data_IF_660734740525
#
_entry.id   IF_660734740525
#
_cell.length_a   1.000
_cell.length_b   1.000
_cell.length_c   1.000
_cell.angle_alpha   90.00
_cell.angle_beta   90.00
_cell.angle_gamma   90.00
#
_symmetry.space_group_name_H-M   'P 1'
#
loop_
_entity.id
_entity.type
_entity.pdbx_description
1 polymer ?
#
# COMPACT_ATOMS: atom_id res chain seq x y z
N UNK A 1 -27.74 17.42 -1.50
CA UNK A 1 -28.98 17.25 -1.54
C UNK A 1 -28.99 16.77 -3.27
N UNK A 2 -28.91 17.24 -4.19
CA UNK A 2 -28.67 16.49 -5.73
C UNK A 2 -28.22 15.04 -5.68
N UNK A 3 -27.12 14.57 -4.74
CA UNK A 3 -26.70 13.18 -4.42
C UNK A 3 -26.94 12.22 -3.92
N UNK A 4 -27.89 12.89 -3.07
CA UNK A 4 -29.07 11.61 -2.15
C UNK A 4 -30.49 11.93 -3.30
N UNK A 5 -30.92 12.80 -3.69
CA UNK A 5 -31.96 13.15 -4.55
C UNK A 5 -31.94 11.61 -5.73
N UNK A 6 -30.97 11.63 -6.70
CA UNK A 6 -30.37 10.69 -7.62
C UNK A 6 -30.28 9.55 -7.23
N UNK A 7 -29.86 9.27 -6.01
CA UNK A 7 -29.40 7.79 -5.23
C UNK A 7 -30.95 7.26 -4.76
N UNK A 8 -31.40 7.94 -4.05
CA UNK A 8 -33.23 7.80 -3.98
C UNK A 8 -33.78 7.51 -5.50
N UNK A 9 -33.93 8.23 -6.70
CA UNK A 9 -34.76 7.93 -7.69
C UNK A 9 -34.18 6.92 -8.19
N UNK A 10 -32.79 6.83 -8.49
CA UNK A 10 -32.12 5.07 -9.19
C UNK A 10 -32.75 4.13 -8.33
N UNK A 11 -32.85 4.19 -7.23
CA UNK A 11 -32.99 3.10 -6.05
C UNK A 11 -34.77 2.69 -6.43
N UNK A 12 -35.73 3.74 -6.53
CA UNK A 12 -37.24 3.47 -6.49
C UNK A 12 -36.82 3.39 -8.01
N UNK A 13 -36.82 3.89 -8.99
CA UNK A 13 -36.98 3.43 -10.53
C UNK A 13 -36.00 2.39 -11.18
N UNK A 14 -34.90 2.23 -10.78
CA UNK A 14 -34.22 1.23 -11.62
C UNK A 14 -33.64 -0.02 -10.81
N UNK A 15 -34.63 -1.24 -11.43
CA UNK A 15 -33.98 -2.32 -10.17
C UNK A 15 -32.70 -2.77 -11.46
N UNK A 16 -31.32 -2.45 -10.90
CA UNK A 16 -30.43 -2.92 -11.17
C UNK A 16 -30.43 -3.98 -10.37
N UNK A 17 -29.90 -5.65 -10.82
CA UNK A 17 -29.16 -6.49 -10.19
C UNK A 17 -28.24 -6.34 -10.20
N UNK A 18 -27.34 -6.54 -9.30
CA UNK A 18 -26.25 -6.42 -8.79
C UNK A 18 -25.67 -8.39 -8.41
N UNK A 19 -24.71 -9.07 -9.20
CA UNK A 19 -24.55 -10.33 -8.54
C UNK A 19 -24.14 -10.35 -7.59
N UNK A 20 -22.94 -9.74 -7.32
CA UNK A 20 -22.14 -9.32 -6.07
C UNK A 20 -21.96 -7.29 -5.96
N UNK A 21 -21.46 -7.17 -4.66
CA UNK A 21 -21.23 -5.65 -4.60
C UNK A 21 -20.23 -6.11 -3.35
N UNK A 22 -19.24 -5.05 -3.89
CA UNK A 22 -17.80 -5.21 -3.08
C UNK A 22 -17.70 -3.39 -2.36
N UNK A 23 -18.01 -3.47 -1.49
CA UNK A 23 -17.66 -2.08 -0.28
C UNK A 23 -16.40 -2.24 0.29
N UNK A 24 -15.77 -0.96 0.75
CA UNK A 24 -14.72 -0.69 1.64
C UNK A 24 -15.22 0.07 2.62
N UNK A 25 -14.91 -0.51 3.60
CA UNK A 25 -15.46 -0.15 4.67
C UNK A 25 -14.14 0.70 5.76
N UNK A 26 -14.05 2.28 5.61
CA UNK A 26 -13.56 2.86 6.30
C UNK A 26 -13.72 3.34 7.65
N UNK A 27 -13.26 3.23 8.81
CA UNK A 27 -13.66 4.18 10.17
C UNK A 27 -12.40 5.34 10.50
N UNK A 28 -13.12 6.29 10.83
CA UNK A 28 -12.24 7.61 11.26
C UNK A 28 -12.78 7.60 13.00
N UNK A 29 -13.67 7.52 13.43
CA UNK A 29 -13.98 7.52 14.39
C UNK A 29 -14.06 6.32 15.56
N UNK A 30 -14.98 6.26 16.39
CA UNK A 30 -15.31 5.07 17.20
C UNK A 30 -17.00 5.40 17.15
N UNK A 31 -17.55 4.10 17.07
CA UNK A 31 -18.91 3.98 16.84
C UNK A 31 -19.49 3.90 15.22
N UNK A 32 -18.91 4.39 14.33
CA UNK A 32 -18.97 4.31 12.92
C UNK A 32 -18.96 2.97 12.34
N UNK A 33 -18.44 2.10 13.36
CA UNK A 33 -18.61 0.53 12.74
C UNK A 33 -20.03 0.43 12.81
N UNK A 34 -20.65 0.94 13.51
CA UNK A 34 -22.02 0.21 14.32
C UNK A 34 -23.24 0.81 13.68
N UNK A 35 -23.02 2.25 12.98
CA UNK A 35 -24.16 2.55 12.02
C UNK A 35 -23.62 2.45 10.29
N UNK A 36 -22.59 1.99 10.19
CA UNK A 36 -22.12 0.79 8.74
C UNK A 36 -22.52 0.02 9.04
N UNK A 37 -22.89 -0.89 9.95
CA UNK A 37 -22.95 -1.94 10.16
C UNK A 37 -24.86 -2.24 9.92
N UNK A 38 -25.81 -0.77 10.28
CA UNK A 38 -27.19 -0.47 10.10
C UNK A 38 -27.71 -0.37 8.40
N UNK A 39 -26.06 -0.06 7.89
CA UNK A 39 -26.97 0.03 6.54
C UNK A 39 -26.40 -1.06 5.44
N UNK A 40 -25.68 -2.08 5.75
CA UNK A 40 -25.40 -3.15 5.01
C UNK A 40 -24.37 -4.31 5.86
N UNK A 41 -24.86 -5.58 5.95
CA UNK A 41 -24.18 -6.60 7.13
C UNK A 41 -23.71 -7.32 5.62
N UNK A 42 -22.14 -7.54 5.69
CA UNK A 42 -21.48 -8.47 4.37
C UNK A 42 -21.77 -9.57 4.65
N UNK A 43 -22.29 -10.66 3.85
CA UNK A 43 -21.78 -12.12 3.59
C UNK A 43 -20.34 -12.23 3.63
N UNK A 44 -19.83 -11.75 2.90
CA UNK A 44 -17.93 -12.20 3.39
C UNK A 44 -17.53 -10.89 3.69
N UNK A 45 -16.11 -11.40 4.54
CA UNK A 45 -15.43 -10.13 5.32
C UNK A 45 -14.27 -10.28 4.98
N UNK A 46 -12.95 -9.12 4.54
CA UNK A 46 -12.08 -9.45 4.19
C UNK A 46 -11.69 -8.96 5.22
N UNK A 47 -10.72 -8.95 6.45
CA UNK A 47 -10.09 -8.35 7.58
C UNK A 47 -7.95 -8.10 7.21
N UNK A 48 -8.22 -7.16 6.76
CA UNK A 48 -6.75 -6.37 5.73
C UNK A 48 -5.65 -6.71 7.11
N UNK A 49 -5.74 -5.74 7.71
CA UNK A 49 -4.40 -5.65 8.92
C UNK A 49 -5.06 -4.12 10.04
N UNK A 50 -4.79 -4.21 11.23
CA UNK A 50 -4.67 -2.84 11.58
C UNK A 50 -3.40 -2.34 12.05
N UNK A 51 -3.27 -1.22 11.91
CA UNK A 51 -2.31 -0.08 11.96
C UNK A 51 -2.51 1.10 12.86
N UNK A 52 -1.50 1.74 12.89
CA UNK A 52 -1.10 2.95 14.05
C UNK A 52 -1.93 4.17 13.48
N UNK A 53 -2.50 4.29 12.08
CA UNK A 53 -3.14 5.14 11.71
C UNK A 53 -4.88 5.49 12.39
N UNK A 54 -5.16 6.78 12.00
CA UNK A 54 -6.17 6.93 13.06
C UNK A 54 -6.55 6.92 14.62
N UNK A 55 -5.15 6.59 14.81
CA UNK A 55 -4.79 6.64 16.71
C UNK A 55 -4.88 7.62 17.26
N UNK A 56 -4.94 9.03 16.51
CA UNK A 56 -5.69 10.42 16.67
C UNK A 56 -7.01 10.48 17.19
N UNK A 57 -7.85 9.92 17.13
CA UNK A 57 -8.99 9.65 17.07
C UNK A 57 -9.37 8.27 18.23
N UNK A 58 -8.51 7.69 18.02
CA UNK A 58 -9.12 6.18 18.45
C UNK A 58 -8.16 6.00 19.61
N UNK A 59 -6.92 6.96 20.24
CA UNK A 59 -5.98 6.69 21.36
C UNK A 59 -4.81 5.49 21.02
N UNK A 60 -5.22 4.20 20.62
CA UNK A 60 -4.66 2.83 20.31
C UNK A 60 -4.87 2.16 19.21
N UNK A 61 -3.93 1.43 18.73
CA UNK A 61 -4.58 0.27 17.70
C UNK A 61 -5.62 -0.66 18.08
N UNK A 62 -5.86 -1.12 19.62
CA UNK A 62 -6.64 -2.19 20.46
C UNK A 62 -7.76 -1.45 20.09
N UNK A 63 -8.31 0.08 20.19
CA UNK A 63 -9.58 0.24 19.94
C UNK A 63 -9.54 0.49 18.24
N UNK A 64 -9.02 0.93 17.32
CA UNK A 64 -9.33 0.35 16.16
C UNK A 64 -9.34 -1.33 15.98
N UNK A 65 -9.01 -1.87 16.47
CA UNK A 65 -9.32 -3.54 16.60
C UNK A 65 -10.74 -3.60 16.94
N UNK A 66 -10.74 -3.14 18.14
CA UNK A 66 -11.92 -3.20 19.07
C UNK A 66 -13.72 -3.03 18.10
N UNK A 67 -13.66 -1.78 17.53
CA UNK A 67 -14.31 -1.27 16.26
C UNK A 67 -14.56 -2.22 14.55
N UNK A 68 -13.53 -2.85 14.24
CA UNK A 68 -13.18 -3.77 13.22
C UNK A 68 -13.56 -4.79 13.11
N UNK A 69 -13.66 -5.56 14.26
CA UNK A 69 -14.08 -6.70 15.02
C UNK A 69 -15.41 -6.33 14.99
N UNK A 70 -16.06 -5.74 15.12
CA UNK A 70 -17.74 -5.26 14.97
C UNK A 70 -17.77 -6.22 13.73
N UNK A 71 -17.61 -5.50 12.67
CA UNK A 71 -17.71 -6.29 10.89
C UNK A 71 -17.71 -7.91 11.00
N UNK A 72 -16.29 -8.08 11.41
CA UNK A 72 -15.96 -9.53 11.42
C UNK A 72 -17.45 -10.39 12.42
N UNK A 73 -17.74 -9.90 13.19
CA UNK A 73 -18.97 -10.42 14.54
C UNK A 73 -20.29 -10.39 13.55
N UNK A 74 -20.23 -9.31 13.08
CA UNK A 74 -21.67 -9.66 12.17
C UNK A 74 -21.73 -9.94 10.69
N UNK A 75 -20.79 -10.55 10.20
CA UNK A 75 -20.57 -11.47 8.85
C UNK A 75 -21.50 -12.67 8.79
N UNK A 76 -21.63 -12.46 7.85
CA UNK A 76 -22.94 -13.78 8.08
C UNK A 76 -22.98 -15.42 7.36
N UNK A 77 -21.54 -15.32 6.71
CA UNK A 77 -21.19 -16.61 5.46
C UNK A 77 -19.64 -16.95 5.98
N UNK A 78 -19.30 -15.76 5.75
CA UNK A 78 -17.40 -15.99 5.84
C UNK A 78 -16.34 -15.36 6.01
N UNK A 79 -15.70 -15.51 6.91
CA UNK A 79 -14.32 -13.86 7.18
C UNK A 79 -13.02 -14.80 6.78
N UNK A 80 -12.16 -13.84 6.31
CA UNK A 80 -10.98 -14.27 5.70
C UNK A 80 -10.04 -12.87 6.62
N UNK A 81 -9.21 -14.22 7.12
CA UNK A 81 -8.37 -13.27 8.21
C UNK A 81 -7.08 -13.27 8.00
N UNK A 82 -5.76 -11.75 8.29
CA UNK A 82 -5.08 -12.35 7.97
C UNK A 82 -3.98 -12.70 8.89
N UNK A 83 -3.39 -13.83 8.78
CA UNK A 83 -2.76 -14.84 9.53
C UNK A 83 -1.60 -13.88 9.91
N UNK A 84 -0.90 -12.71 9.28
CA UNK A 84 0.08 -11.92 9.42
C UNK A 84 -0.21 -11.09 10.74
N UNK A 85 -1.50 -10.74 11.01
CA UNK A 85 -2.06 -9.58 11.77
C UNK A 85 -2.58 -9.95 13.26
N UNK A 86 -2.02 -9.61 14.17
CA UNK A 86 -2.23 -10.22 15.93
C UNK A 86 -3.48 -10.10 15.86
N UNK A 87 -4.04 -9.35 15.71
CA UNK A 87 -5.64 -8.66 16.10
C UNK A 87 -6.49 -9.74 15.42
N UNK A 88 -6.14 -9.81 14.50
CA UNK A 88 -6.95 -11.41 13.10
C UNK A 88 -6.54 -12.34 13.91
N UNK A 89 -5.40 -12.52 14.31
CA UNK A 89 -5.16 -13.98 14.96
C UNK A 89 -5.56 -13.87 16.55
N UNK A 90 -6.02 -13.06 17.53
CA UNK A 90 -6.88 -12.51 18.49
C UNK A 90 -8.07 -13.14 18.38
N UNK A 91 -8.77 -12.64 17.04
CA UNK A 91 -9.90 -12.40 16.55
C UNK A 91 -10.59 -13.83 16.16
N UNK A 92 -10.00 -14.75 15.64
CA UNK A 92 -10.51 -15.65 15.02
C UNK A 92 -11.19 -16.81 16.12
N UNK A 93 -10.70 -17.09 17.29
CA UNK A 93 -11.48 -17.89 18.06
C UNK A 93 -12.69 -17.59 17.84
N UNK A 94 -13.11 -15.95 18.30
CA UNK A 94 -14.40 -14.92 18.48
C UNK A 94 -15.53 -15.41 17.41
N UNK A 95 -15.17 -15.44 16.20
CA UNK A 95 -15.39 -15.54 14.67
C UNK A 95 -16.57 -17.39 14.73
N UNK A 96 -17.95 -16.80 14.91
CA UNK A 96 -18.74 -18.18 14.61
C UNK A 96 -18.98 -18.39 13.45
N UNK A 97 -19.06 -17.83 12.14
CA UNK A 97 -18.94 -17.94 10.94
C UNK A 97 -17.99 -18.77 10.25
N UNK A 98 -17.99 -19.64 9.30
CA UNK A 98 -16.36 -20.00 8.53
C UNK A 98 -15.49 -19.10 8.22
N UNK A 99 -14.32 -19.40 7.82
CA UNK A 99 -13.59 -18.73 8.52
C UNK A 99 -11.87 -19.02 7.60
N UNK A 100 -11.19 -18.14 6.95
CA UNK A 100 -10.43 -18.80 6.66
C UNK A 100 -8.91 -17.25 6.68
N UNK A 101 -7.80 -18.09 7.27
CA UNK A 101 -6.58 -17.48 6.80
C UNK A 101 -5.38 -17.30 5.89
N UNK A 102 -5.39 -16.74 5.25
CA UNK A 102 -4.28 -16.15 4.68
C UNK A 102 -3.03 -15.08 4.50
N UNK A 103 -2.06 -15.18 4.14
CA UNK A 103 -0.56 -15.02 4.47
C UNK A 103 -0.76 -13.38 3.55
N UNK A 104 0.09 -12.57 4.19
CA UNK A 104 0.45 -11.50 3.61
C UNK A 104 2.25 -11.63 3.97
N UNK A 105 2.77 -12.09 4.37
CA UNK A 105 4.02 -12.42 4.18
C UNK A 105 4.73 -13.96 4.46
N UNK A 106 5.53 -13.78 4.13
CA UNK A 106 6.19 -15.61 4.14
C UNK A 106 7.14 -15.28 5.41
N UNK A 107 6.39 -16.31 6.22
CA UNK A 107 6.67 -16.59 7.60
C UNK A 107 5.96 -18.02 7.58
N UNK A 108 7.49 -18.83 7.85
CA UNK A 108 7.34 -20.51 7.43
C UNK A 108 6.47 -20.95 8.97
N UNK A 109 5.95 -20.59 10.46
CA UNK A 109 5.90 -20.81 10.95
C UNK A 109 4.46 -20.59 11.45
N UNK A 110 3.50 -19.66 10.51
CA UNK A 110 2.14 -19.19 10.51
C UNK A 110 1.45 -20.15 9.72
N UNK A 111 0.60 -20.82 9.87
CA UNK A 111 -0.48 -22.00 8.85
C UNK A 111 -1.57 -20.71 8.24
N UNK A 112 -1.49 -21.41 6.79
CA UNK A 112 -2.62 -20.35 6.16
C UNK A 112 -3.05 -20.88 4.96
N UNK A 113 -5.18 -21.23 4.90
CA UNK A 113 -5.39 -21.58 3.94
C UNK A 113 -5.08 -20.68 2.59
N UNK A 114 -4.38 -20.10 2.63
CA UNK A 114 -4.34 -18.78 1.70
C UNK A 114 -2.54 -18.47 2.02
N UNK A 115 -1.68 -19.10 0.90
CA UNK A 115 -0.66 -18.59 1.39
C UNK A 115 0.62 -18.30 -0.16
N UNK A 116 1.49 -17.84 -0.59
CA UNK A 116 2.08 -17.55 -1.69
C UNK A 116 3.38 -18.38 -1.63
N UNK A 117 4.34 -18.88 -2.83
CA UNK A 117 5.64 -19.46 -2.16
C UNK A 117 6.60 -18.40 -3.61
N UNK A 118 7.57 -18.65 -4.07
CA UNK A 118 8.56 -18.83 -4.91
C UNK A 118 8.41 -17.32 -5.56
N UNK A 119 8.51 -16.07 -4.84
CA UNK A 119 8.25 -14.84 -5.03
C UNK A 119 9.54 -14.17 -5.92
N UNK A 120 9.61 -13.76 -6.88
CA UNK A 120 10.64 -13.05 -7.73
C UNK A 120 9.77 -11.83 -8.36
N UNK A 121 10.65 -10.18 -9.01
CA UNK A 121 10.29 -9.81 -10.01
C UNK A 121 10.88 -10.04 -11.38
N UNK A 122 10.40 -9.91 -12.15
CA UNK A 122 11.07 -9.92 -13.43
C UNK A 122 10.97 -8.48 -14.31
N UNK A 123 12.25 -7.97 -14.93
CA UNK A 123 11.93 -6.96 -15.92
C UNK A 123 11.93 -7.70 -16.97
N UNK A 124 11.35 -6.69 -17.74
CA UNK A 124 10.31 -6.98 -18.79
C UNK A 124 11.35 -6.24 -20.25
N UNK A 125 10.99 -5.16 -20.66
CA UNK A 125 11.94 -4.54 -22.08
C UNK A 125 12.27 -3.43 -21.96
N UNK A 126 11.76 -2.39 -20.62
CA UNK A 126 12.08 -1.42 -19.69
C UNK A 126 12.41 -1.37 -18.47
N UNK A 127 12.47 -0.63 -17.91
CA UNK A 127 13.38 -0.39 -16.00
C UNK A 127 11.80 -0.27 -15.46
N UNK A 128 10.75 0.45 -15.97
CA UNK A 128 9.25 0.43 -15.17
C UNK A 128 8.34 -0.88 -15.95
N UNK A 129 8.47 -1.39 -16.53
CA UNK A 129 7.70 -2.88 -16.98
C UNK A 129 8.39 -3.79 -16.07
N UNK A 130 8.01 -3.84 -15.02
CA UNK A 130 8.60 -5.14 -14.46
C UNK A 130 6.91 -5.57 -13.92
N UNK A 131 6.88 -7.13 -13.57
CA UNK A 131 6.20 -7.87 -13.48
C UNK A 131 6.58 -8.62 -11.84
N UNK A 132 5.63 -9.13 -11.46
CA UNK A 132 5.68 -9.57 -9.97
C UNK A 132 5.55 -11.22 -10.09
N UNK A 133 6.39 -12.32 -10.01
CA UNK A 133 5.87 -13.99 -10.19
C UNK A 133 5.75 -14.51 -8.69
N UNK A 134 4.95 -15.24 -8.54
CA UNK A 134 4.95 -15.89 -7.27
C UNK A 134 3.86 -17.27 -7.59
N UNK A 135 4.14 -18.70 -6.88
CA UNK A 135 3.45 -19.27 -6.79
C UNK A 135 2.34 -18.57 -5.20
N UNK A 136 1.05 -19.69 -5.99
CA UNK A 136 -0.10 -18.93 -4.85
C UNK A 136 -0.83 -20.71 -4.67
N UNK A 137 -0.76 -20.61 -3.63
CA UNK A 137 -1.58 -21.51 -2.71
C UNK A 137 -2.85 -21.60 -2.40
N UNK A 138 -3.82 -22.14 -2.57
CA UNK A 138 -5.33 -22.05 -2.40
C UNK A 138 -6.10 -23.31 -1.74
N UNK A 139 -5.50 -23.71 -0.27
CA UNK A 139 -5.91 -24.59 -0.13
C UNK A 139 -4.99 -26.01 -0.88
N UNK A 140 -5.55 -26.80 -1.47
CA UNK A 140 -4.63 -27.82 -2.05
C UNK A 140 -4.38 -27.54 -3.78
N UNK A 141 -4.76 -26.02 -4.18
CA UNK A 141 -4.66 -26.09 -5.52
C UNK A 141 -3.68 -24.88 -5.25
N UNK A 142 -2.92 -24.96 -6.49
CA UNK A 142 -1.75 -23.85 -6.65
C UNK A 142 -1.82 -23.23 -8.15
N UNK A 143 -1.46 -22.12 -8.20
CA UNK A 143 -1.53 -21.34 -9.23
C UNK A 143 -0.07 -20.54 -9.18
N UNK A 144 0.34 -20.96 -10.59
CA UNK A 144 1.45 -19.45 -11.21
C UNK A 144 0.87 -17.92 -11.38
N UNK A 145 1.16 -17.28 -10.72
CA UNK A 145 0.73 -16.08 -10.88
C UNK A 145 1.99 -15.03 -11.38
N UNK A 146 1.50 -14.14 -12.26
CA UNK A 146 2.20 -13.23 -13.02
C UNK A 146 1.20 -11.77 -12.98
N UNK A 147 1.73 -10.89 -12.30
CA UNK A 147 0.80 -9.52 -12.42
C UNK A 147 1.77 -8.36 -12.12
N UNK A 148 0.95 -7.10 -12.52
CA UNK A 148 1.79 -5.84 -12.17
C UNK A 148 1.61 -5.05 -10.83
N UNK A 149 1.11 -5.86 -9.95
CA UNK A 149 0.95 -5.56 -8.51
C UNK A 149 2.37 -5.64 -7.95
N UNK A 150 2.87 -5.37 -6.80
CA UNK A 150 3.87 -5.02 -6.16
C UNK A 150 3.74 -5.24 -4.77
N UNK A 151 4.59 -5.75 -4.13
CA UNK A 151 4.28 -6.18 -2.48
C UNK A 151 3.96 -7.50 -2.07
N UNK A 152 4.74 -7.93 -1.13
CA UNK A 152 3.57 -9.32 -0.42
C UNK A 152 2.51 -9.38 -0.41
N UNK A 153 2.19 -8.42 0.10
CA UNK A 153 0.83 -8.18 1.14
C UNK A 153 -0.27 -8.63 -0.39
N UNK A 154 -0.10 -7.97 -1.62
CA UNK A 154 -0.76 -7.51 -2.50
C UNK A 154 -1.16 -9.45 -2.83
N UNK A 155 0.26 -10.15 -2.93
CA UNK A 155 -0.07 -11.71 -3.21
C UNK A 155 -1.03 -12.62 -2.67
N UNK A 156 -1.77 -12.46 -1.33
CA UNK A 156 -2.30 -12.65 0.17
C UNK A 156 -3.47 -12.35 -0.63
N UNK A 157 -3.71 -10.73 -0.83
CA UNK A 157 -4.98 -10.38 -1.45
C UNK A 157 -5.35 -10.81 -3.01
N UNK A 158 -4.73 -11.15 -3.83
CA UNK A 158 -4.75 -11.61 -4.87
C UNK A 158 -5.64 -13.34 -4.76
N UNK A 159 -4.85 -13.76 -3.61
CA UNK A 159 -5.87 -15.58 -3.21
C UNK A 159 -6.79 -15.37 -2.80
N UNK A 160 -7.07 -14.45 -2.00
CA UNK A 160 -8.22 -13.89 -1.39
C UNK A 160 -9.64 -13.61 -2.46
N UNK A 161 -8.91 -12.72 -3.17
CA UNK A 161 -10.17 -12.43 -4.92
C UNK A 161 -10.26 -13.64 -5.79
N UNK A 162 -9.35 -14.26 -5.84
CA UNK A 162 -9.31 -15.74 -6.75
C UNK A 162 -10.47 -16.56 -5.76
N UNK A 163 -10.29 -16.92 -4.36
CA UNK A 163 -10.82 -17.86 -3.91
C UNK A 163 -12.05 -17.45 -3.50
N UNK A 164 -12.74 -16.19 -3.66
CA UNK A 164 -14.21 -15.35 -3.45
C UNK A 164 -14.76 -15.76 -4.45
N UNK A 165 -14.05 -14.86 -6.37
CA UNK A 165 -14.54 -15.52 -7.73
C UNK A 165 -15.12 -16.67 -7.91
N UNK A 166 -14.25 -17.41 -7.61
CA UNK A 166 -14.55 -19.09 -7.59
C UNK A 166 -15.60 -19.53 -6.85
N UNK A 167 -15.77 -19.35 -5.40
CA UNK A 167 -16.86 -19.44 -4.82
C UNK A 167 -18.11 -18.82 -5.93
N UNK A 168 -18.18 -17.32 -5.76
CA UNK A 168 -19.37 -16.42 -6.22
C UNK A 168 -19.55 -17.37 -8.06
N UNK A 169 -18.52 -18.04 -8.59
CA UNK A 169 -19.25 -18.88 -9.93
C UNK A 169 -19.48 -20.03 -9.45
N UNK A 170 -19.40 -20.70 -8.41
CA UNK A 170 -19.82 -22.32 -8.26
C UNK A 170 -21.08 -21.74 -8.15
N UNK A 171 -21.60 -20.79 -7.16
CA UNK A 171 -22.73 -20.28 -6.56
C UNK A 171 -23.79 -19.65 -8.26
N UNK A 172 -23.26 -19.50 -9.25
CA UNK A 172 -24.38 -19.06 -10.19
C UNK A 172 -23.77 -20.43 -11.25
N UNK A 173 -23.28 -21.39 -10.86
CA UNK A 173 -23.04 -22.50 -11.90
C UNK A 173 -22.06 -22.22 -13.49
N UNK A 174 -21.66 -21.27 -12.85
CA UNK A 174 -20.12 -20.79 -13.88
C UNK A 174 -18.83 -21.21 -13.76
N UNK A 175 -18.53 -22.09 -14.38
CA UNK A 175 -16.93 -21.96 -14.32
C UNK A 175 -15.89 -21.48 -14.82
N UNK A 176 -15.06 -20.26 -14.47
CA UNK A 176 -14.42 -19.56 -14.42
C UNK A 176 -12.87 -19.90 -15.47
N UNK A 177 -12.88 -21.52 -15.46
CA UNK A 177 -11.67 -22.18 -15.78
C UNK A 177 -10.41 -21.75 -15.21
N UNK A 178 -10.12 -21.21 -14.03
CA UNK A 178 -9.04 -20.69 -13.74
C UNK A 178 -8.27 -22.00 -13.16
N UNK A 179 -8.88 -23.97 -12.73
CA UNK A 179 -7.99 -24.39 -12.73
C UNK A 179 -7.34 -25.19 -13.34
N UNK A 180 -7.87 -24.94 -14.97
CA UNK A 180 -7.31 -25.49 -16.15
C UNK A 180 -5.90 -24.65 -17.14
N UNK A 181 -5.68 -23.90 -16.11
CA UNK A 181 -4.49 -23.04 -16.20
C UNK A 181 -3.40 -22.96 -15.72
N UNK A 182 -2.22 -23.02 -16.16
CA UNK A 182 -0.87 -23.15 -15.35
C UNK A 182 -0.13 -22.43 -15.08
N UNK A 183 -0.46 -21.00 -16.02
CA UNK A 183 -0.14 -19.87 -15.36
C UNK A 183 -1.86 -18.68 -15.71
N UNK A 184 -1.83 -17.82 -14.28
CA UNK A 184 -2.41 -16.50 -14.54
C UNK A 184 -1.91 -15.36 -14.42
N UNK A 185 -2.20 -14.54 -15.67
CA UNK A 185 -1.89 -13.39 -15.89
C UNK A 185 -2.91 -12.42 -15.64
N UNK A 186 -2.21 -11.46 -14.50
CA UNK A 186 -3.71 -10.61 -13.97
C UNK A 186 -2.86 -9.25 -13.87
N UNK A 187 -3.15 -8.24 -15.06
CA UNK A 187 -2.88 -7.12 -14.99
C UNK A 187 -3.73 -6.12 -14.53
N UNK A 188 -3.95 -5.49 -13.56
CA UNK A 188 -4.54 -3.90 -12.47
C UNK A 188 -4.36 -2.89 -12.94
N UNK A 189 -5.11 -1.82 -13.24
CA UNK A 189 -5.18 -0.97 -13.08
C UNK A 189 -4.51 -0.30 -11.78
N UNK A 190 -3.45 -0.01 -11.93
CA UNK A 190 -2.60 0.80 -10.49
C UNK A 190 -3.18 2.09 -10.52
N UNK A 191 -3.09 2.05 -8.66
CA UNK A 191 -3.91 3.43 -8.19
C UNK A 191 -2.74 4.14 -8.11
N UNK A 192 -2.87 5.45 -8.90
CA UNK A 192 -1.68 6.43 -9.05
C UNK A 192 -1.00 6.51 -6.89
N UNK A 193 0.12 6.42 -7.15
CA UNK A 193 0.73 6.63 -5.99
C UNK A 193 0.61 5.43 -4.79
N UNK A 194 0.72 5.01 -4.96
CA UNK A 194 0.45 2.87 -4.43
C UNK A 194 1.62 1.83 -5.42
N UNK A 195 3.40 2.29 -5.20
CA UNK A 195 3.91 1.32 -5.70
C UNK A 195 3.91 1.86 -7.32
N UNK A 196 3.46 2.94 -7.91
CA UNK A 196 4.16 3.02 -9.58
C UNK A 196 5.35 3.23 -9.91
N UNK A 197 5.42 2.96 -11.08
CA UNK A 197 6.87 2.97 -10.91
C UNK A 197 7.01 3.51 -12.51
N UNK A 198 8.18 4.54 -12.53
CA UNK A 198 8.60 5.61 -13.78
C UNK A 198 10.20 5.16 -13.90
N UNK A 199 10.54 5.57 -15.36
CA UNK A 199 11.79 5.87 -15.68
C UNK A 199 11.93 7.49 -15.60
N UNK A 200 13.53 7.67 -14.98
CA UNK A 200 13.84 8.53 -14.94
C UNK A 200 15.06 9.22 -16.14
N UNK A 201 15.28 10.44 -15.97
CA UNK A 201 17.09 10.50 -17.23
C UNK A 201 18.09 9.57 -15.86
N UNK A 202 19.41 9.56 -16.21
CA UNK A 202 20.14 9.18 -15.31
C UNK A 202 20.19 8.15 -14.66
N UNK A 203 19.90 7.46 -15.79
CA UNK A 203 19.51 5.43 -15.62
C UNK A 203 19.25 4.92 -13.90
N UNK A 204 18.15 6.15 -13.39
CA UNK A 204 16.60 5.84 -11.89
C UNK A 204 15.35 5.81 -12.49
N UNK A 205 15.25 4.61 -11.49
CA UNK A 205 14.09 4.24 -11.94
C UNK A 205 13.12 4.80 -10.26
N UNK A 206 11.96 5.97 -10.82
CA UNK A 206 11.21 6.20 -9.75
C UNK A 206 10.07 5.22 -9.13
N UNK A 207 10.14 5.00 -7.80
CA UNK A 207 9.25 4.49 -7.29
C UNK A 207 8.05 5.12 -6.24
N UNK A 208 6.74 5.57 -6.70
CA UNK A 208 5.97 6.78 -6.45
C UNK A 208 4.75 5.98 -5.37
N UNK A 209 5.06 6.25 -4.04
CA UNK A 209 4.19 5.87 -3.01
C UNK A 209 3.80 6.84 -2.11
N UNK A 210 3.48 8.36 -2.78
CA UNK A 210 3.15 9.05 -2.22
C UNK A 210 1.53 9.10 -1.97
N UNK A 211 0.58 8.35 -2.41
CA UNK A 211 -0.62 8.21 -1.84
C UNK A 211 -1.04 8.40 -0.32
N UNK A 212 -0.07 7.23 0.62
CA UNK A 212 -0.50 7.54 2.17
C UNK A 212 0.90 6.92 2.27
N UNK A 213 1.18 7.48 3.88
CA UNK A 213 2.63 6.84 4.93
C UNK A 213 1.63 6.66 6.24
N UNK A 214 1.72 5.47 6.47
CA UNK A 214 1.27 4.90 7.86
C UNK A 214 2.75 3.99 8.38
N UNK A 215 2.76 3.96 9.37
CA UNK A 215 4.28 3.28 9.74
C UNK A 215 4.29 1.76 8.98
N UNK A 216 3.14 0.91 9.21
CA UNK A 216 3.43 -0.06 8.16
C UNK A 216 3.49 -0.04 6.64
N UNK A 217 2.89 0.61 6.43
CA UNK A 217 3.19 1.38 4.91
C UNK A 217 4.50 1.71 3.98
N UNK A 218 4.98 2.33 5.15
CA UNK A 218 6.43 3.05 4.97
C UNK A 218 7.31 1.14 4.96
N UNK A 219 7.57 0.91 6.21
CA UNK A 219 8.15 -0.58 6.66
C UNK A 219 8.18 -1.30 4.95
N UNK A 220 6.74 -1.36 4.63
CA UNK A 220 6.52 -2.41 3.38
C UNK A 220 6.71 -2.33 2.10
N UNK A 221 6.92 -0.44 1.93
CA UNK A 221 7.52 0.11 0.49
C UNK A 221 9.14 -0.36 0.47
N UNK A 222 9.39 0.01 1.63
CA UNK A 222 11.06 -0.34 1.72
C UNK A 222 11.41 -1.81 1.62
N UNK A 223 10.77 -2.93 2.09
CA UNK A 223 10.94 -4.30 1.84
C UNK A 223 10.71 -4.54 0.56
N UNK A 224 9.54 -4.19 -0.60
CA UNK A 224 9.32 -4.44 -1.69
C UNK A 224 10.31 -3.51 -2.41
N UNK A 225 10.75 -2.44 -2.33
CA UNK A 225 11.92 -1.58 -2.96
C UNK A 225 13.20 -2.15 -2.86
N UNK A 226 13.77 -2.95 -1.85
CA UNK A 226 14.83 -3.93 -1.89
C UNK A 226 14.78 -4.96 -2.04
N UNK A 227 13.16 -6.06 -2.09
CA UNK A 227 13.16 -7.00 -3.12
C UNK A 227 13.47 -7.10 -4.72
N UNK A 228 12.68 -5.72 -5.07
CA UNK A 228 12.82 -5.25 -6.44
C UNK A 228 14.32 -4.70 -6.86
N UNK A 229 15.26 -4.45 -5.95
CA UNK A 229 16.86 -4.20 -5.87
C UNK A 229 17.71 -5.78 -5.84
N UNK A 230 16.86 -6.28 -5.52
CA UNK A 230 18.16 -7.83 -5.49
C UNK A 230 18.06 -8.86 -6.36
N UNK A 231 16.34 -8.56 -6.86
CA UNK A 231 16.24 -9.41 -7.88
C UNK A 231 16.09 -8.89 -9.39
N UNK A 232 16.80 -7.43 -9.60
CA UNK A 232 16.47 -7.16 -10.96
C UNK A 232 17.78 -5.95 -11.09
N UNK A 233 18.09 -5.00 -10.00
CA UNK A 233 18.54 -4.05 -10.01
C UNK A 233 19.87 -4.16 -9.10
N UNK A 234 20.80 -5.50 -8.51
CA UNK A 234 21.22 -5.58 -7.58
C UNK A 234 22.84 -4.80 -7.41
N UNK A 235 22.99 -3.91 -8.29
CA UNK A 235 23.75 -2.97 -8.23
C UNK A 235 23.36 -1.67 -7.93
N UNK A 236 22.03 -1.31 -7.67
CA UNK A 236 21.28 -0.09 -7.86
C UNK A 236 21.83 0.27 -6.37
N UNK A 237 21.62 1.92 -6.15
CA UNK A 237 21.54 2.57 -4.93
C UNK A 237 19.93 2.39 -4.55
N UNK A 238 19.58 2.67 -3.48
CA UNK A 238 18.08 2.85 -3.02
C UNK A 238 17.97 4.14 -2.42
N UNK A 239 17.67 5.02 -2.91
CA UNK A 239 17.67 6.59 -2.85
C UNK A 239 15.88 7.14 -2.21
N UNK A 240 16.15 6.88 -0.33
CA UNK A 240 14.65 6.98 -0.14
C UNK A 240 14.34 8.82 0.26
N UNK A 241 13.12 9.14 -0.27
CA UNK A 241 12.66 10.53 0.03
C UNK A 241 11.53 10.47 0.53
N UNK A 242 11.50 10.60 2.57
CA UNK A 242 10.29 10.44 3.16
C UNK A 242 10.28 11.55 3.72
N UNK A 243 8.81 11.96 4.11
CA UNK A 243 7.74 12.87 4.55
C UNK A 243 6.70 12.65 5.65
N UNK A 244 6.77 13.02 6.62
CA UNK A 244 6.21 12.71 7.83
C UNK A 244 4.85 11.95 7.84
N UNK A 245 4.42 10.76 8.41
CA UNK A 245 3.57 10.06 8.78
C UNK A 245 2.30 10.68 9.89
N UNK A 246 1.83 10.53 9.08
CA UNK A 246 0.10 11.81 9.87
C UNK A 246 -0.69 10.65 10.45
N UNK A 247 -1.87 11.57 11.16
CA UNK A 247 -2.76 11.12 11.79
C UNK A 247 -2.49 9.96 13.41
N UNK A 248 -0.79 9.97 13.19
CA UNK A 248 -0.71 9.02 14.57
C UNK A 248 -0.99 9.69 15.96
N UNK A 249 -1.29 11.16 16.38
CA UNK A 249 -1.33 11.28 17.57
C UNK A 249 -0.40 11.15 18.43
N UNK A 250 -0.59 10.84 19.59
CA UNK A 250 0.74 10.87 20.76
C UNK A 250 1.44 9.56 20.16
N UNK A 251 0.95 8.55 18.87
CA UNK A 251 2.43 7.74 18.59
C UNK A 251 3.61 8.32 17.82
N UNK A 252 3.26 9.53 17.25
CA UNK A 252 3.83 10.45 16.48
C UNK A 252 5.36 10.50 16.69
N UNK A 253 6.06 10.36 17.37
CA UNK A 253 7.22 10.24 18.34
C UNK A 253 7.58 9.16 17.76
N UNK A 254 7.12 8.04 18.81
CA UNK A 254 7.23 6.62 18.89
C UNK A 254 7.79 5.81 17.44
N UNK A 255 6.85 6.07 16.54
CA UNK A 255 6.59 5.52 15.42
C UNK A 255 7.78 6.33 14.30
N UNK A 256 7.95 7.65 14.11
CA UNK A 256 8.94 8.27 13.21
C UNK A 256 10.54 7.59 13.95
N UNK A 257 10.74 7.91 15.60
CA UNK A 257 11.78 6.94 15.94
C UNK A 257 11.72 5.61 15.57
N UNK A 258 11.08 4.91 15.71
CA UNK A 258 11.08 2.64 15.34
C UNK A 258 11.84 3.23 13.83
N UNK A 259 11.55 4.21 12.88
CA UNK A 259 12.12 3.93 11.48
C UNK A 259 13.45 3.98 11.18
N UNK A 260 14.08 4.66 12.27
CA UNK A 260 15.72 5.11 12.36
C UNK A 260 16.35 3.49 12.02
N UNK A 261 16.43 3.03 12.65
CA UNK A 261 16.62 1.25 12.87
C UNK A 261 16.37 0.23 11.07
N UNK A 262 15.16 0.30 11.05
CA UNK A 262 15.06 0.16 9.59
C UNK A 262 15.47 0.74 8.39
N UNK A 263 15.75 2.50 7.97
CA UNK A 263 15.58 3.43 7.23
C UNK A 263 17.33 2.76 6.99
N UNK A 264 17.89 3.00 8.01
CA UNK A 264 19.52 2.78 7.79
C UNK A 264 20.13 1.80 7.55
N UNK A 265 19.62 0.42 7.61
CA UNK A 265 19.75 -0.64 6.50
C UNK A 265 19.45 -0.65 5.57
N UNK A 266 18.29 0.32 4.59
CA UNK A 266 18.12 -0.36 3.94
C UNK A 266 17.90 0.81 2.34
N UNK A 267 18.38 2.28 2.92
CA UNK A 267 18.92 3.12 1.83
C UNK A 267 20.37 3.38 2.27
N UNK A 268 20.06 3.96 0.52
CA UNK A 268 21.94 4.24 0.74
C UNK A 268 21.72 5.38 0.68
N UNK A 269 20.77 6.54 0.22
CA UNK A 269 20.67 8.08 0.72
C UNK A 269 19.40 8.18 1.18
N UNK A 270 19.59 9.16 2.13
CA UNK A 270 18.06 9.43 2.70
C UNK A 270 17.87 11.07 2.91
N UNK A 271 16.66 11.20 2.04
CA UNK A 271 16.26 12.48 2.15
C UNK A 271 14.62 12.86 3.03
N UNK A 272 15.24 13.26 4.02
CA UNK A 272 13.87 13.77 4.85
C UNK A 272 13.00 15.15 4.81
N UNK A 273 11.61 15.28 4.92
CA UNK A 273 11.04 16.70 4.60
C UNK A 273 10.05 16.45 6.13
N UNK A 274 9.58 17.14 6.30
CA UNK A 274 8.39 17.71 7.46
C UNK A 274 9.34 17.51 8.99
N UNK A 275 8.35 18.12 9.68
CA UNK A 275 8.76 18.48 11.09
C UNK A 275 9.08 16.79 11.91
N UNK A 276 8.32 16.38 11.84
CA UNK A 276 8.55 14.83 12.41
C UNK A 276 9.37 14.28 12.30
N UNK A 277 10.21 13.72 10.56
CA UNK A 277 10.82 13.06 10.12
C UNK A 277 12.47 13.93 11.32
N UNK A 278 12.35 15.57 10.81
CA UNK A 278 13.05 16.17 11.31
C UNK A 278 13.60 16.22 12.79
N UNK A 279 12.45 16.28 13.57
CA UNK A 279 12.25 16.31 15.17
C UNK A 279 12.72 15.07 15.45
N UNK A 280 12.34 13.70 15.14
CA UNK A 280 12.16 12.65 15.47
C UNK A 280 13.45 11.42 14.76
N UNK A 281 13.03 11.57 13.35
CA UNK A 281 13.37 10.25 12.62
C UNK A 281 15.25 10.75 12.73
N UNK A 282 15.83 12.13 12.03
CA UNK A 282 16.70 12.62 12.19
C UNK A 282 17.88 12.22 13.49
N UNK A 283 17.37 13.10 14.03
CA UNK A 283 17.49 12.98 15.81
C UNK A 283 18.13 11.78 15.78
N UNK A 284 16.99 10.53 15.67
CA UNK A 284 17.53 9.31 16.24
C UNK A 284 18.44 8.75 15.09
N UNK A 285 19.03 8.79 14.14
CA UNK A 285 19.23 8.47 12.77
C UNK A 285 20.72 8.83 13.26
N UNK A 286 20.74 10.13 13.69
CA UNK A 286 22.18 10.97 14.08
C UNK A 286 23.08 9.93 15.47
N UNK A 287 22.62 9.03 16.18
CA UNK A 287 22.70 8.51 17.00
C UNK A 287 22.99 7.23 17.08
N UNK A 288 22.67 6.71 15.45
CA UNK A 288 22.57 5.10 15.69
C UNK A 288 23.10 4.96 14.08
N UNK A 289 23.68 5.94 13.16
CA UNK A 289 24.06 5.97 11.89
C UNK A 289 24.94 6.75 11.62
N UNK A 290 26.27 6.79 10.82
CA UNK A 290 26.79 7.73 9.72
C UNK A 290 25.89 8.79 9.25
N UNK A 291 25.85 9.59 9.50
CA UNK A 291 24.74 10.61 8.73
C UNK A 291 24.79 11.26 7.33
N UNK A 292 26.67 10.77 6.88
CA UNK A 292 26.88 11.01 5.75
C UNK A 292 26.01 11.44 4.57
N UNK A 293 24.93 10.25 4.80
CA UNK A 293 24.03 9.85 3.39
C UNK A 293 22.40 10.63 4.30
N UNK A 294 22.47 11.09 5.24
CA UNK A 294 21.15 11.96 5.62
C UNK A 294 21.24 13.44 4.73
N UNK A 295 20.14 14.13 4.47
CA UNK A 295 19.87 15.29 4.06
C UNK A 295 18.44 15.32 4.53
N UNK A 296 18.44 16.49 5.55
CA UNK A 296 17.13 17.18 5.63
C UNK A 296 16.91 18.24 4.60
N UNK A 297 15.41 18.37 4.04
CA UNK A 297 15.32 19.10 3.27
C UNK A 297 14.21 20.15 3.97
N UNK A 298 13.96 21.55 3.69
CA UNK A 298 13.22 22.22 4.16
C UNK A 298 11.75 22.63 3.30
N UNK A 299 11.67 22.48 1.96
CA UNK A 299 10.84 22.64 0.75
C UNK A 299 11.23 21.82 -0.13
N UNK A 300 10.28 21.61 -1.08
CA UNK A 300 10.16 20.51 -2.66
C UNK A 300 11.30 20.90 -3.38
N UNK A 301 11.28 22.07 -3.17
CA UNK A 301 12.22 22.76 -4.41
C UNK A 301 13.77 22.79 -4.09
N UNK A 302 14.27 23.04 -2.46
CA UNK A 302 15.28 22.34 -2.24
C UNK A 302 15.31 20.99 -2.29
N UNK A 303 14.79 20.31 -2.16
CA UNK A 303 14.92 18.18 -2.15
C UNK A 303 14.85 18.32 -3.53
N UNK A 304 14.31 18.77 -4.55
CA UNK A 304 14.13 18.45 -6.08
C UNK A 304 15.86 19.07 -6.23
N UNK A 305 16.47 19.96 -6.12
CA UNK A 305 17.18 20.59 -6.32
C UNK A 305 18.63 19.14 -6.24
N UNK A 306 18.51 19.27 -4.57
CA UNK A 306 19.59 18.52 -3.57
C UNK A 306 19.59 16.97 -4.71
N UNK A 307 18.46 16.09 -4.21
CA UNK A 307 18.72 15.01 -5.52
C UNK A 307 18.96 15.19 -6.67
N UNK A 308 18.51 16.10 -7.28
CA UNK A 308 18.94 16.28 -8.72
C UNK A 308 20.56 16.36 -8.84
N UNK A 309 21.12 17.44 -8.03
CA UNK A 309 22.58 17.51 -8.18
C UNK A 309 23.19 15.90 -7.92
N UNK A 310 23.07 15.62 -6.45
CA UNK A 310 23.34 14.64 -6.27
C UNK A 310 23.61 13.26 -7.34
N UNK A 311 22.51 13.05 -8.00
CA UNK A 311 22.55 12.18 -9.16
C UNK A 311 23.47 12.28 -10.66
N UNK A 312 23.78 13.93 -10.34
CA UNK A 312 24.50 14.45 -11.50
C UNK A 312 26.07 14.37 -11.14
N UNK A 313 26.25 14.48 -9.96
CA UNK A 313 27.50 14.25 -9.52
C UNK A 313 28.00 12.54 -9.60
N UNK A 314 27.01 11.59 -9.41
CA UNK A 314 27.69 9.93 -9.48
C UNK A 314 27.79 9.62 -10.96
N UNK A 315 28.51 8.78 -10.49
CA UNK A 315 29.23 7.81 -11.75
C UNK A 315 27.94 6.97 -12.49
N UNK A 316 27.08 7.33 -13.00
CA UNK A 316 25.68 6.65 -14.14
C UNK A 316 26.12 5.17 -14.24
N UNK A 317 27.21 4.92 -13.85
CA UNK A 317 27.09 3.28 -14.36
C UNK A 317 26.52 2.39 -13.58
N UNK A 318 26.08 2.67 -11.96
CA UNK A 318 25.17 1.73 -11.35
C UNK A 318 23.49 2.47 -11.57
N UNK A 319 22.20 1.78 -11.41
CA UNK A 319 21.24 2.51 -11.58
C UNK A 319 20.69 3.04 -9.77
N UNK A 320 20.18 4.02 -10.55
CA UNK A 320 19.00 4.27 -8.98
C UNK A 320 17.80 4.16 -8.51
N UNK A 321 17.47 3.67 -7.67
CA UNK A 321 16.18 3.50 -7.16
C UNK A 321 15.47 4.56 -6.21
N UNK A 322 14.48 5.45 -6.98
CA UNK A 322 14.19 7.10 -6.03
C UNK A 322 13.06 6.11 -5.88
N UNK A 323 12.85 6.52 -4.44
CA UNK A 323 11.75 6.06 -3.82
C UNK A 323 10.95 7.48 -2.77
N UNK A 324 9.34 7.55 -3.24
CA UNK A 324 9.12 8.92 -2.46
C UNK A 324 7.92 7.91 -1.74
N UNK A 325 8.05 8.88 -0.60
CA UNK A 325 6.87 7.68 0.24
C UNK A 325 6.33 8.86 1.13
N UNK A 326 4.67 9.53 1.20
CA UNK A 326 4.31 10.16 2.01
C UNK A 326 3.61 10.14 1.93
N UNK A 327 2.79 10.59 3.05
CA UNK A 327 1.11 10.86 3.94
C UNK A 327 0.16 11.69 3.55
N UNK A 328 -0.60 12.25 3.33
CA UNK A 328 -2.48 12.63 3.02
C UNK A 328 -1.87 14.74 3.98
N UNK A 329 -2.70 15.06 2.85
CA UNK A 329 -3.46 16.53 2.86
C UNK A 329 -2.99 18.00 3.25
N UNK A 330 -1.18 17.90 3.01
CA UNK A 330 -1.11 19.35 3.45
C UNK A 330 -0.03 19.66 2.13
N UNK A 331 1.16 18.78 1.68
CA UNK A 331 2.43 18.83 1.34
C UNK A 331 1.69 17.87 -0.51
N UNK A 332 2.07 17.82 -1.34
CA UNK A 332 2.09 17.39 -2.38
C UNK A 332 2.93 16.72 -2.70
N UNK A 333 4.37 15.45 -2.27
CA UNK A 333 5.41 15.02 -3.12
C UNK A 333 4.93 14.58 -4.10
N UNK A 334 4.22 14.42 -4.79
CA UNK A 334 4.24 13.93 -5.89
C UNK A 334 3.95 15.01 -6.99
N UNK A 335 4.49 16.17 -6.95
CA UNK A 335 4.96 17.44 -7.66
C UNK A 335 6.49 17.12 -7.62
N UNK A 336 7.20 16.42 -6.35
CA UNK A 336 8.66 15.70 -6.55
C UNK A 336 8.85 14.87 -7.77
N UNK A 337 7.89 14.01 -7.54
CA UNK A 337 7.52 13.01 -8.35
C UNK A 337 7.86 13.37 -10.23
N UNK A 338 6.41 14.06 -10.23
CA UNK A 338 6.37 14.97 -11.27
C UNK A 338 7.24 15.72 -11.75
N UNK A 339 8.48 16.32 -11.31
CA UNK A 339 9.60 17.14 -11.55
C UNK A 339 10.85 16.01 -12.26
N UNK A 340 10.93 14.94 -11.78
CA UNK A 340 11.64 13.70 -12.35
C UNK A 340 11.13 13.05 -13.36
N UNK A 341 9.65 12.88 -13.98
CA UNK A 341 9.46 12.32 -14.61
C UNK A 341 10.05 12.60 -16.01
N UNK A 342 10.60 11.31 -16.62
CA UNK A 342 10.94 11.61 -18.12
C UNK A 342 9.99 11.94 -19.03
N UNK A 343 8.81 11.29 -19.32
CA UNK A 343 7.55 11.72 -20.02
C UNK A 343 6.45 12.61 -19.22
N UNK A 344 6.05 13.95 -19.76
CA UNK A 344 5.28 14.38 -19.41
C UNK A 344 3.87 14.04 -19.27
N UNK A 345 3.72 12.86 -19.90
CA UNK A 345 2.29 12.54 -20.42
C UNK A 345 1.86 11.40 -18.76
N UNK A 346 2.89 11.33 -18.48
CA UNK A 346 2.85 10.45 -17.05
C UNK A 346 2.12 10.95 -15.81
N UNK A 347 2.12 12.75 -15.74
CA UNK A 347 1.82 13.09 -15.45
C UNK A 347 0.03 12.83 -14.51
N UNK A 348 -0.39 12.26 -15.64
CA UNK A 348 -1.55 11.80 -15.21
C UNK A 348 -1.84 10.73 -14.63
N UNK A 349 -1.07 10.38 -14.69
CA UNK A 349 -1.26 8.92 -13.24
C UNK A 349 -0.50 9.08 -12.14
N UNK A 350 -0.15 10.49 -11.80
CA UNK A 350 0.16 11.00 -10.49
C UNK A 350 -1.42 10.98 -9.52
N UNK A 351 -0.97 10.35 -8.26
CA UNK A 351 -2.01 11.35 -7.62
C UNK A 351 -2.33 12.67 -7.17
N UNK A 352 -4.00 12.80 -6.74
CA UNK A 352 -4.28 13.86 -7.39
C UNK A 352 -4.76 15.02 -8.12
N UNK A 353 -4.56 14.32 -9.20
CA UNK A 353 -4.80 15.39 -10.49
C UNK A 353 -6.60 15.89 -10.67
N UNK A 354 -7.15 15.61 -9.80
CA UNK A 354 -8.42 16.53 -9.85
C UNK A 354 -8.31 17.98 -10.04
N UNK A 355 -9.40 18.59 -10.53
CA UNK A 355 -9.32 20.36 -10.66
C UNK A 355 -9.48 20.56 -9.21
N UNK A 356 -10.20 20.02 -8.22
CA UNK A 356 -10.09 21.03 -6.91
C UNK A 356 -8.75 20.41 -6.32
N UNK A 357 -8.09 19.36 -6.38
CA UNK A 357 -6.36 19.09 -6.01
C UNK A 357 -5.51 20.17 -6.80
N UNK A 358 -5.65 20.32 -8.28
CA UNK A 358 -4.66 20.89 -9.14
C UNK A 358 -5.00 22.37 -8.66
N UNK A 359 -5.60 23.07 -7.85
CA UNK A 359 -6.43 24.56 -6.87
C UNK A 359 -5.56 24.48 -5.92
N UNK A 360 -5.56 23.34 -5.26
CA UNK A 360 -5.10 23.55 -3.59
C UNK A 360 -3.52 23.30 -3.50
N UNK A 361 -3.00 22.61 -4.65
CA UNK A 361 -1.74 22.50 -5.21
C UNK A 361 -1.19 23.79 -5.37
N UNK A 362 -1.81 24.62 -6.21
CA UNK A 362 -1.26 25.67 -6.79
C UNK A 362 -1.16 27.34 -6.07
N UNK A 363 -2.07 27.08 -4.96
CA UNK A 363 -2.48 27.67 -3.37
C UNK A 363 -0.71 27.60 -2.85
N UNK A 364 -0.73 26.07 -2.73
CA UNK A 364 0.53 25.42 -1.60
C UNK A 364 2.09 25.91 -2.19
N UNK A 365 1.78 25.80 -3.73
CA UNK A 365 3.57 25.84 -4.25
C UNK A 365 3.75 27.70 -4.39
N UNK A 366 2.50 28.81 -4.17
CA UNK A 366 3.13 29.76 -4.38
C UNK A 366 3.48 30.05 -2.91
#
# INVERSE_FOLDING_TARGET
>A
MKVCSKALFTSLFWKKHYDAIILEYGIDNPWEMDFILKVAHPNIWVFTAIDAVHSEQFWNPQKIASEEIKMALNTKSLVFLNANDEYAQQLAPRIKVDKLMYKTFDMNNIEADIYFAKHSFKKWKENADLKSHFNLHIKQQEYEIETNLFGKMNYGYIGVAIWIAETLAYRWDEDLHLKNKDKLELTYKLQPGRLSIFDWKHNTLIIDSTYNASPLSVRKTIDTVYTIRNNCFSKSEIWLVLWDMRELGDLTESEHRKLAGYVSQSGDQLFLLGKSMNDYLADELEKIWATNNLTVCKTLKILNKTVEDKLKERNEKNPVILVFKWSQNTIFLEESVKYFLKNKEDEKLLTRQSDFRMKKKNEFLK
#
